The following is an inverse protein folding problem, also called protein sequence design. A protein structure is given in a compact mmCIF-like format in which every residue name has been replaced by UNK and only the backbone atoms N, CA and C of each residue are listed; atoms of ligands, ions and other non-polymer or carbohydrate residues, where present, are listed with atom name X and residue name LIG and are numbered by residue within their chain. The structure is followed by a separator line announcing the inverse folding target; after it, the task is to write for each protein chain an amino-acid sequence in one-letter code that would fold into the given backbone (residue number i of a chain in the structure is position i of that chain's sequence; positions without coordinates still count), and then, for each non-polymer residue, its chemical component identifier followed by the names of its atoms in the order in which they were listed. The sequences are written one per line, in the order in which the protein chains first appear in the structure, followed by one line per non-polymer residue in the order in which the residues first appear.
data_IF_038799933039
#
_entry.id   IF_038799933039
#
_cell.length_a   1.000
_cell.length_b   1.000
_cell.length_c   1.000
_cell.angle_alpha   90.00
_cell.angle_beta   90.00
_cell.angle_gamma   90.00
#
_symmetry.space_group_name_H-M   'P 1'
#
loop_
_entity.id
_entity.type
_entity.pdbx_description
1 polymer ?
#
# COMPACT_ATOMS: atom_id res chain seq x y z
N UNK A 1 39.04 19.69 -18.24
CA UNK A 1 39.14 18.66 -18.54
C UNK A 1 37.49 18.59 -17.50
N UNK A 2 36.38 18.26 -18.39
CA UNK A 2 35.10 18.52 -17.81
C UNK A 2 34.98 16.93 -17.82
N UNK A 3 34.36 16.59 -16.28
CA UNK A 3 34.25 15.09 -16.04
C UNK A 3 32.26 15.25 -16.19
N UNK A 4 32.27 14.96 -17.13
CA UNK A 4 30.49 15.13 -17.06
C UNK A 4 29.95 13.53 -16.63
N UNK A 5 29.54 13.79 -15.37
CA UNK A 5 28.88 12.40 -14.87
C UNK A 5 27.28 12.57 -15.08
N UNK A 6 27.17 11.80 -16.33
CA UNK A 6 25.78 10.94 -16.59
C UNK A 6 25.01 10.67 -15.43
N UNK A 7 23.71 10.53 -15.30
CA UNK A 7 23.10 9.74 -14.13
C UNK A 7 23.17 8.49 -14.41
N UNK A 8 23.71 7.75 -13.21
CA UNK A 8 23.93 5.98 -13.22
C UNK A 8 22.06 5.52 -13.33
N UNK A 9 21.54 5.78 -14.95
CA UNK A 9 20.55 4.73 -14.94
C UNK A 9 20.47 3.24 -14.79
N UNK A 10 20.89 2.91 -13.51
CA UNK A 10 20.59 1.34 -13.17
C UNK A 10 18.79 1.39 -12.79
N UNK A 11 18.22 0.79 -13.68
CA UNK A 11 16.84 0.27 -13.60
C UNK A 11 17.01 -1.30 -12.53
N UNK A 12 15.91 -0.87 -12.06
CA UNK A 12 15.64 -2.63 -10.84
C UNK A 12 14.80 -3.25 -11.80
N UNK A 13 14.55 -4.84 -11.38
CA UNK A 13 13.52 -5.71 -12.55
C UNK A 13 12.52 -6.18 -11.19
N UNK A 14 11.16 -5.70 -11.48
CA UNK A 14 10.28 -5.95 -10.54
C UNK A 14 10.03 -7.74 -11.54
N UNK A 15 9.91 -8.85 -10.76
CA UNK A 15 8.91 -10.20 -11.45
C UNK A 15 7.87 -10.92 -10.22
N UNK A 16 7.33 -11.28 -11.24
CA UNK A 16 6.16 -12.12 -10.75
C UNK A 16 6.18 -13.48 -11.44
N UNK A 17 5.81 -14.50 -11.06
CA UNK A 17 5.59 -15.79 -10.71
C UNK A 17 4.62 -16.49 -10.52
N UNK A 18 3.46 -17.23 -10.71
CA UNK A 18 2.37 -17.52 -10.08
C UNK A 18 2.28 -19.42 -10.09
N UNK A 19 2.49 -19.65 -8.99
CA UNK A 19 2.37 -21.11 -8.76
C UNK A 19 0.41 -21.54 -8.95
N UNK A 20 0.31 -22.43 -9.74
CA UNK A 20 -1.11 -23.35 -10.02
C UNK A 20 -0.83 -24.72 -9.21
N UNK A 21 -1.64 -24.44 -8.16
CA UNK A 21 -2.21 -26.07 -7.83
C UNK A 21 -2.71 -26.95 -8.69
N UNK A 22 -3.56 -26.74 -9.39
CA UNK A 22 -4.03 -27.40 -10.59
C UNK A 22 -3.00 -28.14 -11.59
N UNK A 23 -1.98 -27.76 -11.86
CA UNK A 23 -1.06 -28.31 -12.81
C UNK A 23 0.48 -28.18 -12.10
N UNK A 24 0.37 -28.22 -10.29
CA UNK A 24 1.81 -28.47 -9.66
C UNK A 24 2.90 -27.60 -10.12
N UNK A 25 2.81 -26.39 -10.79
CA UNK A 25 3.90 -25.93 -11.45
C UNK A 25 4.40 -24.30 -11.40
N UNK A 26 5.00 -23.46 -11.46
CA UNK A 26 5.10 -22.03 -11.85
C UNK A 26 5.01 -21.65 -12.96
N UNK A 27 4.30 -20.94 -13.03
CA UNK A 27 4.12 -19.73 -14.64
C UNK A 27 5.44 -19.08 -14.91
N UNK A 28 5.67 -19.01 -16.37
CA UNK A 28 6.64 -17.99 -16.64
C UNK A 28 7.17 -16.60 -15.83
N UNK A 29 7.99 -16.16 -15.46
CA UNK A 29 8.02 -14.84 -14.84
C UNK A 29 7.32 -13.84 -16.19
N UNK A 30 6.75 -13.12 -14.93
CA UNK A 30 6.97 -11.31 -15.87
C UNK A 30 7.82 -9.93 -15.45
N UNK A 31 8.18 -9.49 -15.99
CA UNK A 31 9.20 -8.78 -15.70
C UNK A 31 8.78 -7.54 -16.06
N UNK A 32 9.31 -6.27 -14.99
CA UNK A 32 8.91 -4.97 -15.23
C UNK A 32 10.10 -4.02 -15.28
N UNK A 33 10.73 -3.38 -15.43
CA UNK A 33 11.47 -2.76 -15.24
C UNK A 33 10.97 -0.90 -14.55
N UNK A 34 12.03 -0.87 -13.36
CA UNK A 34 10.88 -0.40 -12.63
C UNK A 34 12.69 1.02 -12.21
N UNK A 35 12.07 2.13 -12.24
CA UNK A 35 13.06 3.33 -11.41
C UNK A 35 13.81 2.80 -9.85
N UNK A 36 15.47 3.20 -9.64
CA UNK A 36 15.94 2.32 -8.76
C UNK A 36 15.19 3.47 -7.44
N UNK A 37 14.35 4.25 -7.37
CA UNK A 37 14.13 5.25 -6.38
C UNK A 37 12.45 4.49 -5.97
N UNK A 38 11.87 3.34 -6.40
CA UNK A 38 11.33 2.29 -6.04
C UNK A 38 11.58 1.24 -5.32
N UNK A 39 12.36 1.80 -3.76
CA UNK A 39 12.89 0.77 -3.09
C UNK A 39 11.53 -0.20 -2.26
N UNK A 40 11.98 -1.76 -1.91
CA UNK A 40 10.68 -2.40 -1.48
C UNK A 40 10.50 -2.20 -0.42
N UNK A 41 9.40 -2.15 -0.25
CA UNK A 41 8.70 -1.81 1.20
C UNK A 41 7.99 -3.61 1.20
N UNK A 42 7.89 -4.01 2.54
CA UNK A 42 8.24 -5.31 3.20
C UNK A 42 6.61 -5.15 3.56
N UNK A 43 5.71 -4.91 2.59
CA UNK A 43 4.02 -4.68 2.96
C UNK A 43 3.51 -6.04 2.08
N UNK A 44 2.25 -6.42 3.21
CA UNK A 44 1.01 -7.17 2.32
C UNK A 44 0.69 -6.43 0.78
N UNK A 45 0.79 -7.49 -0.14
CA UNK A 45 -0.25 -6.91 -1.00
C UNK A 45 -1.89 -6.58 -0.81
N UNK A 46 -2.35 -6.32 -2.10
CA UNK A 46 -4.24 -5.66 -1.42
C UNK A 46 -4.64 -6.32 -2.80
N UNK A 47 -6.05 -7.37 -2.80
CA UNK A 47 -6.48 -7.47 -4.14
C UNK A 47 -7.32 -6.50 -3.85
N UNK A 48 -7.75 -6.21 -5.37
CA UNK A 48 -8.92 -5.13 -5.63
C UNK A 48 -9.49 -5.60 -6.94
N UNK A 49 -10.91 -5.83 -7.12
CA UNK A 49 -11.08 -6.60 -8.14
C UNK A 49 -10.28 -7.61 -8.29
N UNK A 50 -9.91 -7.71 -9.68
CA UNK A 50 -8.71 -8.88 -10.77
C UNK A 50 -7.41 -8.40 -10.66
N UNK A 51 -7.11 -7.62 -9.99
CA UNK A 51 -6.04 -7.02 -9.68
C UNK A 51 -5.03 -7.13 -8.20
N UNK A 52 -3.76 -7.17 -7.80
CA UNK A 52 -2.76 -7.31 -6.93
C UNK A 52 -2.07 -5.88 -6.50
N UNK A 53 -2.23 -4.68 -6.17
CA UNK A 53 -1.29 -4.18 -5.60
C UNK A 53 -0.57 -4.46 -4.27
N UNK A 54 0.98 -3.91 -5.17
CA UNK A 54 2.15 -3.44 -3.72
C UNK A 54 2.70 -1.95 -3.91
N UNK A 55 2.54 -1.13 -2.80
CA UNK A 55 3.13 -0.54 -2.40
C UNK A 55 4.75 -0.64 -2.38
N UNK A 56 5.24 0.23 -3.21
CA UNK A 56 6.63 0.77 -3.50
C UNK A 56 7.25 2.06 -2.73
N UNK A 57 8.30 2.25 -2.10
CA UNK A 57 8.69 3.41 -1.76
C UNK A 57 7.76 3.94 -0.81
N UNK A 58 6.96 3.92 -0.01
CA UNK A 58 6.13 4.79 1.00
C UNK A 58 4.97 5.24 0.26
N UNK A 59 4.57 4.14 -0.90
CA UNK A 59 3.79 4.35 -1.57
C UNK A 59 3.40 5.53 -2.35
N UNK A 60 4.66 6.09 -3.08
CA UNK A 60 5.07 7.10 -4.02
C UNK A 60 4.82 5.96 -5.76
N UNK A 61 4.49 4.91 -5.72
CA UNK A 61 4.37 4.02 -6.64
C UNK A 61 3.44 2.61 -6.01
N UNK A 62 2.60 2.32 -6.91
CA UNK A 62 2.35 1.22 -6.48
C UNK A 62 2.47 -0.10 -8.05
N UNK A 63 2.88 -1.22 -7.46
CA UNK A 63 3.24 -1.83 -8.92
C UNK A 63 1.93 -2.80 -8.88
N UNK A 64 1.17 -2.86 -10.07
CA UNK A 64 -0.06 -3.62 -10.28
C UNK A 64 0.30 -4.92 -11.12
N UNK A 65 -0.39 -6.13 -10.60
CA UNK A 65 0.19 -6.60 -11.21
C UNK A 65 -1.43 -7.84 -11.83
N UNK A 66 -2.33 -7.69 -12.70
CA UNK A 66 -3.60 -8.13 -13.26
C UNK A 66 -3.58 -9.42 -13.49
N UNK A 67 -4.12 -10.12 -12.61
CA UNK A 67 -4.59 -11.41 -12.70
C UNK A 67 -5.34 -12.22 -13.74
N UNK A 68 -5.98 -12.13 -14.52
CA UNK A 68 -6.56 -11.49 -15.98
C UNK A 68 -5.60 -11.67 -17.09
N UNK A 69 -4.63 -10.92 -17.35
CA UNK A 69 -3.92 -10.83 -18.50
C UNK A 69 -1.94 -10.92 -17.82
N UNK A 70 -1.97 -10.91 -16.65
CA UNK A 70 -0.12 -11.63 -16.13
C UNK A 70 0.19 -10.36 -16.42
N UNK A 71 0.17 -9.29 -16.53
CA UNK A 71 0.71 -8.10 -17.19
C UNK A 71 1.04 -7.64 -15.78
N UNK A 72 2.27 -6.91 -15.43
CA UNK A 72 2.90 -5.88 -14.49
C UNK A 72 2.63 -4.37 -14.87
N UNK A 73 2.51 -3.39 -14.26
CA UNK A 73 2.23 -1.97 -14.15
C UNK A 73 2.64 -0.94 -13.30
N UNK A 74 2.98 0.31 -13.60
CA UNK A 74 3.01 0.74 -12.34
C UNK A 74 2.06 2.35 -12.48
N UNK A 75 1.42 2.11 -11.33
CA UNK A 75 0.44 2.64 -11.11
C UNK A 75 0.93 3.76 -10.00
N UNK A 76 1.29 5.23 -10.72
CA UNK A 76 1.48 6.26 -10.24
C UNK A 76 0.83 6.94 -8.65
N UNK A 77 1.61 6.97 -7.48
CA UNK A 77 0.26 7.26 -6.52
C UNK A 77 -0.25 8.63 -6.22
N UNK A 78 -0.98 8.97 -6.43
CA UNK A 78 -1.67 10.10 -5.92
C UNK A 78 -1.19 11.40 -5.00
N UNK A 79 -0.67 10.47 -3.55
CA UNK A 79 -0.43 10.84 -2.70
C UNK A 79 0.60 11.76 -2.78
N UNK A 80 0.69 13.14 -2.22
CA UNK A 80 1.71 13.96 -2.03
C UNK A 80 3.21 13.74 -1.12
N UNK A 81 3.89 12.76 -1.27
CA UNK A 81 5.09 12.78 -0.67
C UNK A 81 4.97 12.54 1.04
N UNK A 82 3.74 11.95 1.15
CA UNK A 82 3.49 10.96 2.56
C UNK A 82 3.86 9.82 2.66
N UNK A 83 5.45 10.12 3.23
CA UNK A 83 5.74 8.96 3.66
C UNK A 83 5.49 8.11 4.71
N UNK A 84 4.46 6.88 4.28
CA UNK A 84 3.59 5.73 4.79
C UNK A 84 2.26 5.66 4.45
N UNK A 85 1.69 6.28 3.33
CA UNK A 85 0.61 5.97 2.78
C UNK A 85 0.38 4.33 2.64
N UNK A 86 -1.05 3.42 3.08
CA UNK A 86 -0.65 2.34 2.48
C UNK A 86 -2.10 2.13 1.34
N UNK A 87 -2.07 1.22 -0.04
CA UNK A 87 -3.29 1.13 -0.33
C UNK A 87 -4.15 0.25 0.52
N UNK A 88 -5.35 0.90 -0.06
CA UNK A 88 -6.76 -0.13 0.45
C UNK A 88 -7.76 0.65 -0.63
N UNK A 89 -8.89 0.07 -0.70
CA UNK A 89 -10.27 -0.07 -1.05
C UNK A 89 -11.23 0.52 -0.59
N UNK A 90 -11.73 1.59 -1.83
CA UNK A 90 -13.08 2.41 -1.16
C UNK A 90 -14.43 1.85 -1.30
N UNK A 91 -15.60 2.01 -0.79
CA UNK A 91 -16.67 1.27 -0.82
C UNK A 91 -17.54 1.04 -1.96
N UNK A 92 -16.96 1.51 -3.19
CA UNK A 92 -17.29 1.24 -4.51
C UNK A 92 -16.21 -0.04 -4.94
N UNK A 93 -15.28 -0.25 -4.47
CA UNK A 93 -14.13 -1.34 -4.73
C UNK A 93 -13.54 -0.56 -5.51
N UNK A 94 -13.20 1.00 -5.43
CA UNK A 94 -11.95 1.67 -5.99
C UNK A 94 -10.89 1.18 -5.38
N UNK A 95 -9.67 1.78 -6.00
CA UNK A 95 -8.31 1.71 -5.62
C UNK A 95 -8.17 3.11 -5.27
N UNK A 96 -7.93 2.88 -3.36
CA UNK A 96 -7.80 4.32 -2.68
C UNK A 96 -6.58 4.19 -1.72
N UNK A 97 -6.19 4.95 -1.06
CA UNK A 97 -5.06 5.55 -0.57
C UNK A 97 -5.20 6.12 0.94
N UNK A 98 -4.31 5.28 2.30
CA UNK A 98 -5.06 6.23 3.68
C UNK A 98 -3.51 6.12 3.68
N UNK A 99 -3.22 7.63 4.55
CA UNK A 99 -2.30 7.96 5.87
C UNK A 99 -2.64 8.38 6.15
N UNK A 100 -1.08 8.74 7.43
CA UNK A 100 -1.45 9.42 8.44
C UNK A 100 -0.65 10.81 8.64
N UNK A 101 -1.58 11.65 8.19
CA UNK A 101 -0.60 13.09 8.62
C UNK A 101 -1.25 14.51 9.51
N UNK A 102 -0.37 14.58 10.35
CA UNK A 102 -0.35 15.55 11.82
C UNK A 102 -0.67 14.73 12.95
N UNK A 103 -2.10 15.02 12.70
CA UNK A 103 -2.86 14.15 13.72
C UNK A 103 -3.88 13.44 13.07
N UNK A 104 -4.02 13.73 12.10
CA UNK A 104 -5.57 13.13 11.18
C UNK A 104 -5.02 11.92 10.20
N UNK A 105 -6.01 11.23 10.14
CA UNK A 105 -6.04 10.09 9.54
C UNK A 105 -6.63 10.70 7.78
N UNK A 106 -6.33 10.44 6.31
CA UNK A 106 -6.72 10.82 5.33
C UNK A 106 -6.97 9.69 4.78
N UNK A 107 -7.71 9.75 3.70
CA UNK A 107 -8.15 8.94 2.36
C UNK A 107 -7.82 10.03 0.84
N UNK A 108 -7.27 9.19 0.42
CA UNK A 108 -7.77 9.95 -1.22
C UNK A 108 -8.28 8.62 -2.24
N UNK A 109 -9.38 8.87 -3.35
CA UNK A 109 -9.67 8.05 -3.85
C UNK A 109 -8.96 8.48 -5.31
N UNK A 110 -8.37 7.21 -6.41
CA UNK A 110 -7.96 7.69 -7.34
C UNK A 110 -9.10 7.33 -8.61
N UNK A 111 -9.62 8.59 -8.89
CA UNK A 111 -10.95 8.40 -9.55
C UNK A 111 -9.77 8.15 -11.09
N UNK A 112 -9.62 7.12 -11.67
CA UNK A 112 -9.28 6.63 -12.58
C UNK A 112 -10.21 7.28 -14.17
N UNK A 113 -9.65 8.14 -14.28
CA UNK A 113 -10.22 9.15 -15.73
C UNK A 113 -9.84 8.21 -16.91
N UNK A 114 -10.97 7.95 -16.79
CA UNK A 114 -11.18 6.91 -18.55
C UNK A 114 -10.26 7.33 -19.51
N UNK A 115 -9.58 6.42 -20.01
CA UNK A 115 -8.92 6.33 -21.21
C UNK A 115 -9.02 6.96 -22.42
N UNK A 116 -10.37 7.85 -22.61
CA UNK A 116 -10.67 8.73 -23.57
C UNK A 116 -10.71 9.71 -23.95
N UNK A 117 -9.87 11.05 -22.81
CA UNK A 117 -10.13 12.57 -22.62
C UNK A 117 -8.24 12.62 -22.41
N UNK A 118 -7.79 12.73 -23.23
CA UNK A 118 -5.89 13.43 -22.86
C UNK A 118 -5.96 14.30 -22.24
N UNK A 119 -5.94 13.79 -20.57
CA UNK A 119 -6.20 14.49 -19.66
C UNK A 119 -5.35 13.20 -18.74
N UNK A 120 -3.94 13.36 -18.67
CA UNK A 120 -3.60 11.96 -17.60
C UNK A 120 -3.26 13.10 -16.36
N UNK A 121 -4.34 13.17 -15.55
CA UNK A 121 -5.14 14.13 -14.57
C UNK A 121 -5.83 13.08 -13.36
N UNK A 122 -5.07 12.44 -12.55
CA UNK A 122 -5.72 11.85 -11.50
C UNK A 122 -6.87 13.14 -10.88
N UNK A 123 -8.27 12.83 -10.84
CA UNK A 123 -9.17 13.50 -9.96
C UNK A 123 -8.90 13.45 -8.59
N UNK A 124 -8.24 14.04 -8.07
CA UNK A 124 -8.29 13.64 -6.35
C UNK A 124 -9.40 14.25 -5.75
N UNK A 125 -10.11 13.40 -4.69
CA UNK A 125 -10.95 13.75 -3.30
C UNK A 125 -10.04 13.34 -2.39
N UNK A 126 -9.66 14.47 -1.51
CA UNK A 126 -9.09 14.18 -0.26
C UNK A 126 -9.80 14.16 0.44
N UNK A 127 -10.14 13.10 1.50
CA UNK A 127 -11.00 13.58 2.62
C UNK A 127 -10.55 13.01 3.61
N UNK A 128 -10.62 13.90 5.02
CA UNK A 128 -10.53 13.78 6.50
C UNK A 128 -11.31 12.35 7.10
N UNK A 129 -10.85 11.36 7.44
CA UNK A 129 -11.59 10.68 8.04
C UNK A 129 -11.75 10.69 9.20
N UNK A 130 -10.47 10.76 10.07
CA UNK A 130 -11.03 11.34 11.52
C UNK A 130 -9.89 11.85 12.14
N UNK A 131 -10.12 12.29 13.28
CA UNK A 131 -8.70 12.65 14.46
C UNK A 131 -8.41 11.57 15.39
N UNK A 132 -7.01 11.55 15.59
CA UNK A 132 -6.26 10.98 15.66
C UNK A 132 -5.58 11.50 16.95
N UNK A 133 -5.61 12.63 17.56
CA UNK A 133 -5.30 13.74 18.46
C UNK A 133 -4.98 13.10 19.84
N UNK A 134 -6.29 12.55 20.25
CA UNK A 134 -6.43 11.63 21.44
C UNK A 134 -5.27 11.01 21.80
N UNK A 135 -5.33 9.99 20.45
CA UNK A 135 -4.42 9.18 20.52
C UNK A 135 -3.16 8.98 20.56
N UNK A 136 -3.01 9.85 19.69
CA UNK A 136 -1.46 10.57 19.40
C UNK A 136 -0.97 11.62 20.26
N UNK A 137 -1.54 11.96 21.20
CA UNK A 137 -1.29 12.99 22.05
C UNK A 137 -0.14 12.31 23.05
N UNK A 138 0.59 10.96 22.95
CA UNK A 138 1.17 10.21 23.26
C UNK A 138 2.41 9.79 22.48
N UNK A 139 2.64 10.48 21.52
CA UNK A 139 3.85 10.10 20.36
C UNK A 139 4.14 11.89 19.87
N UNK A 140 5.41 12.36 21.01
CA UNK A 140 5.90 13.58 20.98
C UNK A 140 7.25 13.15 19.18
N UNK A 141 6.96 11.65 18.78
CA UNK A 141 8.36 11.51 17.53
C UNK A 141 8.11 11.34 16.53
N UNK A 142 7.07 11.62 16.05
CA UNK A 142 6.68 11.09 14.70
C UNK A 142 6.67 10.22 14.27
N UNK A 143 6.41 8.78 15.26
CA UNK A 143 7.31 7.52 14.46
C UNK A 143 5.73 6.74 14.19
N UNK A 144 4.42 7.48 14.57
CA UNK A 144 3.62 6.98 14.08
C UNK A 144 3.10 6.58 12.61
N UNK A 145 2.43 5.81 11.85
CA UNK A 145 2.50 5.07 10.54
C UNK A 145 1.17 3.96 10.45
N UNK A 146 0.26 4.31 9.60
CA UNK A 146 -0.39 3.29 9.09
C UNK A 146 0.36 2.13 8.63
N UNK A 147 0.69 0.84 8.90
CA UNK A 147 1.31 -0.27 8.40
C UNK A 147 0.62 -0.91 6.91
N UNK A 148 -0.69 -1.02 7.15
CA UNK A 148 -1.20 -1.76 6.20
C UNK A 148 -2.89 -1.91 6.83
N UNK A 149 -4.01 -1.85 5.31
CA UNK A 149 -4.87 -2.16 5.55
C UNK A 149 -5.24 -3.88 5.19
N UNK A 150 -6.47 -4.22 5.78
CA UNK A 150 -6.72 -5.18 5.73
C UNK A 150 -7.95 -5.21 4.55
N UNK A 151 -7.65 -6.19 3.39
CA UNK A 151 -8.83 -6.51 2.50
C UNK A 151 -10.09 -6.65 2.99
N UNK A 152 -10.95 -6.08 2.31
CA UNK A 152 -12.44 -6.17 2.66
C UNK A 152 -13.15 -6.32 3.93
N UNK A 153 -12.38 -5.25 4.39
CA UNK A 153 -12.52 -4.64 5.44
C UNK A 153 -12.33 -3.21 5.98
N UNK A 154 -13.00 -2.19 6.84
CA UNK A 154 -12.58 -1.16 6.51
C UNK A 154 -11.74 -1.01 8.34
N UNK A 155 -10.50 -2.36 8.32
CA UNK A 155 -9.44 -2.05 9.61
C UNK A 155 -8.20 -2.26 8.71
N UNK A 156 -7.74 -1.08 9.67
CA UNK A 156 -6.25 -0.63 9.72
C UNK A 156 -5.57 -1.06 10.81
N UNK A 157 -3.94 -1.55 10.32
CA UNK A 157 -3.11 -1.51 11.48
C UNK A 157 -2.48 -0.08 11.67
N UNK A 158 -2.01 0.60 12.94
CA UNK A 158 -1.28 1.56 12.94
C UNK A 158 -0.08 0.84 14.22
N UNK A 159 0.61 1.80 14.20
CA UNK A 159 2.13 1.63 15.11
C UNK A 159 1.44 3.07 15.30
N UNK A 160 1.64 3.35 16.88
CA UNK A 160 2.35 4.02 17.80
C UNK A 160 3.55 3.58 18.70
N UNK A 161 4.04 4.95 19.37
CA UNK A 161 4.94 4.87 20.31
C UNK A 161 4.75 3.45 21.37
N UNK A 162 3.08 3.78 21.88
CA UNK A 162 2.92 2.81 22.25
C UNK A 162 2.67 1.36 22.25
N UNK A 163 2.33 0.78 21.30
CA UNK A 163 1.34 -0.34 20.93
C UNK A 163 1.38 -0.15 19.02
N UNK A 164 1.03 -1.54 18.92
CA UNK A 164 0.44 -2.20 17.37
C UNK A 164 -0.78 -2.05 17.73
N UNK A 165 -1.81 -1.41 17.12
CA UNK A 165 -3.20 -1.41 16.85
C UNK A 165 -4.18 -1.32 16.11
N UNK A 166 -4.81 -2.04 15.84
CA UNK A 166 -6.20 -2.17 14.93
C UNK A 166 -7.24 -0.75 14.99
N UNK A 167 -7.30 -0.18 13.96
CA UNK A 167 -8.26 0.59 13.80
C UNK A 167 -9.24 0.47 13.16
N UNK A 168 -10.90 0.34 13.65
CA UNK A 168 -11.92 0.24 12.48
C UNK A 168 -12.38 2.05 12.04
N UNK A 169 -12.40 2.01 11.03
CA UNK A 169 -12.90 3.10 10.14
C UNK A 169 -14.22 3.74 10.43
N UNK A 170 -14.79 2.49 9.91
CA UNK A 170 -16.45 2.86 10.64
C UNK A 170 -17.22 3.17 11.94
N UNK A 171 -16.29 1.62 12.32
CA UNK A 171 -16.72 2.28 13.67
C UNK A 171 -16.30 2.75 14.78
N UNK A 172 -14.92 3.44 14.47
CA UNK A 172 -13.98 4.14 15.52
C UNK A 172 -13.25 3.32 16.62
N UNK A 173 -13.74 2.10 16.53
CA UNK A 173 -12.74 0.75 17.63
C UNK A 173 -11.44 1.24 17.12
N UNK A 174 -10.46 1.19 18.47
CA UNK A 174 -9.25 0.88 18.38
C UNK A 174 -8.88 -0.45 19.47
N UNK A 175 -8.13 -1.07 19.08
CA UNK A 175 -7.34 -2.11 19.91
C UNK A 175 -5.92 -2.47 19.89
N UNK A 176 -5.58 -2.24 20.76
CA UNK A 176 -4.08 -2.81 20.69
C UNK A 176 -4.26 -4.19 20.51
N UNK A 177 -3.04 -4.51 19.62
CA UNK A 177 -3.14 -6.26 19.43
C UNK A 177 -1.62 -6.34 19.48
N UNK A 178 -0.37 -5.82 19.70
CA UNK A 178 0.75 -5.76 20.07
C UNK A 178 1.53 -4.72 20.99
N UNK A 179 2.60 -4.94 21.04
CA UNK A 179 3.73 -4.02 21.84
C UNK A 179 4.42 -3.29 20.78
N UNK A 180 4.65 -1.96 21.11
CA UNK A 180 5.75 -0.94 20.27
C UNK A 180 6.25 -1.65 19.75
N UNK A 181 6.94 -1.57 18.00
CA UNK A 181 7.75 -1.54 17.62
C UNK A 181 8.63 -0.78 17.57
N UNK A 182 9.57 -0.53 18.06
CA UNK A 182 10.24 0.75 17.81
C UNK A 182 11.60 0.95 16.53
N UNK A 183 10.83 -0.21 15.87
CA UNK A 183 12.18 -0.48 14.55
C UNK A 183 11.16 -0.34 13.49
N UNK A 184 11.79 1.04 12.41
CA UNK A 184 11.04 0.75 11.26
C UNK A 184 11.22 -0.45 10.38
N UNK A 185 10.30 -0.59 9.97
CA UNK A 185 10.15 -1.69 8.44
C UNK A 185 9.83 -2.99 9.13
N UNK A 186 9.24 -3.12 10.53
CA UNK A 186 8.79 -4.76 10.83
C UNK A 186 7.56 -4.82 9.47
N UNK A 187 7.39 -5.80 8.49
CA UNK A 187 6.34 -6.53 7.87
C UNK A 187 5.45 -7.22 8.91
N UNK A 188 3.89 -6.19 9.05
CA UNK A 188 2.62 -7.01 9.19
C UNK A 188 1.93 -7.41 8.34
N UNK A 189 1.71 -8.89 8.21
CA UNK A 189 0.32 -9.63 7.15
C UNK A 189 -0.56 -9.38 7.80
N UNK A 190 -1.41 -8.99 7.75
CA UNK A 190 -2.90 -9.33 8.36
C UNK A 190 -3.21 -10.42 7.28
N UNK A 191 -4.26 -11.48 8.28
CA UNK A 191 -4.67 -12.55 7.91
C UNK A 191 -6.10 -12.87 7.76
N UNK A 192 -7.02 -12.67 7.22
CA UNK A 192 -8.60 -13.22 7.82
C UNK A 192 -8.96 -14.55 8.13
N UNK A 193 -8.45 -15.71 6.89
CA UNK A 193 -8.56 -17.04 7.39
C UNK A 193 -7.16 -17.67 6.53
N UNK A 194 -7.01 -19.21 7.57
CA UNK A 194 -5.88 -19.54 6.66
C UNK A 194 -7.22 -20.87 6.33
N UNK A 195 -6.13 -21.25 4.74
CA UNK A 195 -7.31 -22.72 4.00
C UNK A 195 -6.90 -23.94 4.93
N UNK A 196 -7.64 -24.09 5.87
CA UNK A 196 -7.81 -25.60 6.04
C UNK A 196 -8.21 -26.41 5.36
N UNK A 197 -7.46 -27.47 4.98
CA UNK A 197 -7.65 -28.59 3.97
C UNK A 197 -8.75 -29.57 4.66
N UNK A 198 -9.72 -29.79 4.33
CA UNK A 198 -10.96 -31.08 4.84
C UNK A 198 -9.88 -32.01 4.97
N UNK A 199 -10.49 -33.01 6.01
CA UNK A 199 -9.83 -34.56 6.06
C UNK A 199 -10.90 -35.58 5.27
#
# INVERSE_FOLDING_TARGET
MDIDVGPFSAFYEAWVTVYSSETDEWSSQTILNIHPYHLEEKRPSLLIGDALYFALDGCFSVLEYDLNTHDLSIVESPVPCMSGAVVTTEEDGELGFIALYEEGIYMWSSLIANADENTEGWDMAQHFVMDLGTLLSSDPCGSSRIVCSVEGTDIIFITLNVGLFTLNLKSRQVRKVGRGINRYNIPIFPYRSFYIPGN
#
